data_IF_742720600449
#
_entry.id   IF_742720600449
#
_cell.length_a   1.000
_cell.length_b   1.000
_cell.length_c   1.000
_cell.angle_alpha   90.00
_cell.angle_beta   90.00
_cell.angle_gamma   90.00
#
_symmetry.space_group_name_H-M   'P 1'
#
loop_
_entity.id
_entity.type
_entity.pdbx_description
1 polymer ?
#
# COMPACT_ATOMS: atom_id res chain seq x y z
N UNK A 1 -11.92 -66.74 34.87
CA UNK A 1 -13.45 -65.18 34.71
C UNK A 1 -12.01 -63.77 34.18
N UNK A 2 -12.28 -63.73 32.61
CA UNK A 2 -11.07 -62.94 32.09
C UNK A 2 -12.13 -61.56 32.04
N UNK A 3 -11.86 -60.91 32.48
CA UNK A 3 -12.29 -59.28 32.50
C UNK A 3 -12.51 -58.49 31.36
N UNK A 4 -13.91 -58.10 31.73
CA UNK A 4 -14.82 -57.46 30.49
C UNK A 4 -14.51 -56.17 30.26
N UNK A 5 -13.42 -55.42 31.65
CA UNK A 5 -12.74 -54.21 31.29
C UNK A 5 -12.05 -54.15 30.54
N UNK A 6 -11.02 -54.93 30.48
CA UNK A 6 -10.19 -54.47 29.40
C UNK A 6 -10.24 -54.43 28.05
N UNK A 7 -11.13 -55.32 27.54
CA UNK A 7 -11.68 -55.80 26.33
C UNK A 7 -12.33 -53.73 25.78
N UNK A 8 -13.38 -53.44 27.06
CA UNK A 8 -13.94 -52.03 26.79
C UNK A 8 -13.24 -50.95 26.78
N UNK A 9 -11.75 -50.99 27.29
CA UNK A 9 -10.98 -49.88 28.01
C UNK A 9 -9.96 -49.96 26.38
N UNK A 10 -9.71 -51.07 25.41
CA UNK A 10 -9.36 -50.88 24.17
C UNK A 10 -10.12 -50.06 23.04
N UNK A 11 -11.41 -50.62 23.41
CA UNK A 11 -12.39 -50.01 22.08
C UNK A 11 -12.55 -48.31 22.77
N UNK A 12 -12.86 -47.92 23.49
CA UNK A 12 -12.50 -46.64 23.90
C UNK A 12 -11.17 -46.08 23.73
N UNK A 13 -9.94 -46.56 23.91
CA UNK A 13 -8.88 -45.71 23.36
C UNK A 13 -9.00 -45.95 21.70
N UNK A 14 -9.13 -46.52 21.31
CA UNK A 14 -9.31 -46.61 19.61
C UNK A 14 -10.56 -45.17 18.86
N UNK A 15 -11.66 -45.22 19.83
CA UNK A 15 -12.57 -44.32 19.73
C UNK A 15 -11.63 -42.74 19.80
N UNK A 16 -11.14 -42.25 21.15
CA UNK A 16 -10.29 -41.39 21.50
C UNK A 16 -9.67 -41.48 20.83
N UNK A 17 -8.60 -41.93 20.19
CA UNK A 17 -7.44 -42.14 19.27
C UNK A 17 -8.05 -41.61 17.72
N UNK A 18 -8.94 -41.74 17.22
CA UNK A 18 -9.58 -41.87 15.66
C UNK A 18 -9.81 -40.42 16.10
N UNK A 19 -10.31 -39.86 17.10
CA UNK A 19 -11.04 -38.35 17.13
C UNK A 19 -10.04 -37.42 17.62
N UNK A 20 -8.72 -37.81 18.18
CA UNK A 20 -7.68 -37.22 17.96
C UNK A 20 -6.85 -37.18 16.56
N UNK A 21 -6.50 -37.76 16.26
CA UNK A 21 -6.23 -38.25 14.51
C UNK A 21 -7.09 -37.52 13.65
N UNK A 22 -8.73 -37.39 13.95
CA UNK A 22 -9.86 -36.23 13.19
C UNK A 22 -9.88 -34.61 13.04
N UNK A 23 -9.70 -34.76 14.56
CA UNK A 23 -8.87 -33.21 15.17
C UNK A 23 -7.87 -32.35 14.44
N UNK A 24 -6.75 -33.38 14.78
CA UNK A 24 -5.28 -33.39 14.45
C UNK A 24 -5.18 -33.26 12.61
N UNK A 25 -6.50 -33.65 11.73
CA UNK A 25 -6.41 -33.45 10.19
C UNK A 25 -7.30 -32.29 10.10
N UNK A 26 -8.33 -32.09 10.55
CA UNK A 26 -8.93 -31.15 10.66
C UNK A 26 -8.29 -29.53 10.70
N UNK A 27 -7.51 -29.67 12.10
CA UNK A 27 -6.62 -28.61 12.50
C UNK A 27 -5.41 -28.01 11.01
N UNK A 28 -5.10 -29.37 10.69
CA UNK A 28 -3.72 -29.22 9.71
C UNK A 28 -4.63 -28.97 8.34
N UNK A 29 -5.94 -29.17 8.01
CA UNK A 29 -6.76 -29.01 6.85
C UNK A 29 -7.13 -27.88 7.02
N UNK A 30 -7.56 -27.01 7.99
CA UNK A 30 -8.06 -25.57 8.26
C UNK A 30 -7.16 -24.54 8.74
N UNK A 31 -5.85 -25.06 8.65
CA UNK A 31 -4.27 -23.97 8.86
C UNK A 31 -3.71 -24.22 7.88
N UNK A 32 -3.66 -24.56 6.50
CA UNK A 32 -3.17 -24.56 5.00
C UNK A 32 -4.01 -23.84 4.17
N UNK A 33 -4.51 -22.67 4.85
CA UNK A 33 -4.43 -21.71 3.72
C UNK A 33 -2.91 -20.90 3.32
N UNK A 34 -2.12 -21.58 2.79
CA UNK A 34 -0.31 -21.48 2.44
C UNK A 34 -0.72 -20.08 1.59
N UNK A 35 -1.03 -19.00 1.88
CA UNK A 35 -0.66 -17.99 0.97
C UNK A 35 0.92 -17.86 0.51
N UNK A 36 0.91 -18.39 -0.35
CA UNK A 36 2.63 -18.53 -0.99
C UNK A 36 2.67 -16.81 -1.17
N UNK A 37 4.07 -16.36 -0.25
CA UNK A 37 4.34 -15.11 -0.36
C UNK A 37 4.97 -14.79 -1.91
N UNK A 38 4.88 -15.88 -2.96
CA UNK A 38 4.46 -15.36 -4.75
C UNK A 38 3.49 -14.68 -5.04
N UNK A 39 2.42 -15.35 -4.56
CA UNK A 39 1.09 -14.66 -5.03
C UNK A 39 0.73 -13.22 -4.79
N UNK A 40 1.48 -13.08 -3.51
CA UNK A 40 0.98 -11.27 -2.87
C UNK A 40 1.79 -10.39 -3.36
N UNK A 41 3.38 -11.23 -3.91
CA UNK A 41 4.32 -10.50 -4.71
C UNK A 41 4.25 -9.46 -5.89
N UNK A 42 3.18 -10.40 -6.36
CA UNK A 42 2.70 -10.16 -7.81
C UNK A 42 1.31 -9.24 -8.35
N UNK A 43 0.42 -8.76 -7.08
CA UNK A 43 -0.18 -7.91 -6.70
C UNK A 43 0.67 -7.15 -6.23
N UNK A 44 1.79 -6.57 -5.57
CA UNK A 44 2.45 -5.96 -4.72
C UNK A 44 3.37 -4.94 -6.07
N UNK A 45 4.34 -6.24 -6.64
CA UNK A 45 4.83 -5.57 -8.16
C UNK A 45 3.73 -4.55 -9.08
N UNK A 46 2.68 -5.26 -9.09
CA UNK A 46 1.70 -4.13 -9.87
C UNK A 46 0.90 -3.43 -9.05
N UNK A 47 1.11 -2.74 -8.27
CA UNK A 47 0.94 -1.61 -7.53
C UNK A 47 1.95 -1.02 -6.96
N UNK A 48 3.15 -1.06 -7.15
CA UNK A 48 4.55 -0.65 -7.30
C UNK A 48 4.97 0.21 -8.71
N UNK A 49 4.50 -0.83 -9.69
CA UNK A 49 4.56 -0.37 -11.04
C UNK A 49 3.52 0.89 -11.49
N UNK A 50 2.39 0.66 -11.14
CA UNK A 50 1.78 1.52 -11.06
C UNK A 50 1.82 3.02 -10.67
N UNK A 51 1.98 2.27 -9.10
CA UNK A 51 2.28 3.82 -9.00
C UNK A 51 3.92 4.44 -9.04
N UNK A 52 4.75 3.88 -9.47
CA UNK A 52 5.55 4.68 -10.04
C UNK A 52 5.78 5.40 -11.47
N UNK A 53 4.16 4.62 -12.70
CA UNK A 53 3.83 5.16 -13.69
C UNK A 53 3.02 6.39 -13.28
N UNK A 54 2.26 6.38 -12.49
CA UNK A 54 1.45 7.41 -12.20
C UNK A 54 1.88 8.56 -12.04
N UNK A 55 3.22 8.51 -10.98
CA UNK A 55 3.93 9.35 -10.76
C UNK A 55 5.10 9.62 -11.91
N UNK A 56 5.19 9.50 -12.44
CA UNK A 56 6.12 9.63 -13.91
C UNK A 56 5.29 10.17 -14.47
N UNK A 57 3.87 9.60 -15.20
CA UNK A 57 3.74 10.41 -15.75
C UNK A 57 3.10 12.14 -15.50
N UNK A 58 2.58 12.03 -13.88
CA UNK A 58 2.30 13.84 -13.32
C UNK A 58 4.36 14.34 -13.68
N UNK A 59 5.02 13.73 -13.37
CA UNK A 59 6.25 14.29 -13.43
C UNK A 59 6.94 14.67 -14.88
N UNK A 60 6.37 13.93 -15.66
CA UNK A 60 6.51 14.45 -17.55
C UNK A 60 6.05 16.15 -17.56
N UNK A 61 7.10 16.78 -17.78
CA UNK A 61 6.35 18.20 -18.35
C UNK A 61 5.74 18.44 -19.99
N UNK A 62 4.69 18.40 -20.10
CA UNK A 62 4.09 18.20 -21.54
C UNK A 62 4.59 19.31 -22.88
N UNK A 63 5.49 20.31 -22.14
CA UNK A 63 6.50 21.19 -23.30
C UNK A 63 7.83 21.01 -22.87
N UNK A 64 8.65 20.92 -23.52
CA UNK A 64 10.20 21.04 -23.34
C UNK A 64 10.03 21.99 -22.15
N UNK A 65 10.76 22.53 -21.33
CA UNK A 65 11.43 23.56 -20.07
C UNK A 65 10.16 23.94 -19.24
N UNK A 66 8.93 23.17 -19.46
CA UNK A 66 7.95 23.74 -18.66
C UNK A 66 8.15 22.98 -17.36
N UNK A 67 7.11 23.41 -16.03
CA UNK A 67 6.89 22.54 -15.13
C UNK A 67 6.48 21.30 -15.30
N UNK A 68 6.61 20.27 -14.25
CA UNK A 68 5.40 19.26 -14.84
C UNK A 68 4.71 19.19 -13.74
N UNK A 69 3.28 18.67 -13.74
CA UNK A 69 2.13 18.80 -12.85
C UNK A 69 2.58 18.46 -11.47
N UNK A 70 3.30 17.61 -11.39
CA UNK A 70 3.66 17.45 -10.28
C UNK A 70 4.52 18.30 -9.44
N UNK A 71 5.62 19.07 -9.89
CA UNK A 71 6.37 19.99 -9.49
C UNK A 71 5.44 21.06 -9.28
N UNK A 72 4.32 21.70 -10.17
CA UNK A 72 3.50 22.85 -10.06
C UNK A 72 2.36 22.49 -8.85
N UNK A 73 2.16 21.42 -8.38
CA UNK A 73 0.95 20.90 -7.44
C UNK A 73 2.21 21.04 -5.77
N UNK A 74 3.15 20.35 -6.05
CA UNK A 74 4.15 20.67 -4.78
C UNK A 74 4.49 21.91 -4.81
N UNK A 75 4.59 23.43 -5.76
CA UNK A 75 5.36 24.30 -5.68
C UNK A 75 4.50 25.05 -4.85
N UNK A 76 2.81 24.70 -5.50
CA UNK A 76 2.04 26.07 -5.13
C UNK A 76 1.09 25.17 -4.10
N UNK A 77 1.64 24.02 -3.27
CA UNK A 77 0.59 23.61 -1.89
C UNK A 77 -0.13 22.90 -2.24
N UNK A 78 -1.06 22.02 -3.64
CA UNK A 78 -2.34 22.38 -4.09
C UNK A 78 -2.61 21.22 -3.70
N UNK A 79 -3.07 20.80 -2.62
CA UNK A 79 -3.15 19.60 -2.15
C UNK A 79 -4.43 18.32 -2.93
N UNK A 80 -5.53 19.91 -3.10
CA UNK A 80 -6.40 18.98 -3.75
C UNK A 80 -6.24 19.12 -5.51
N UNK A 81 -5.73 19.32 -5.81
CA UNK A 81 -5.81 18.87 -7.29
C UNK A 81 -5.10 18.26 -7.71
N UNK A 82 -3.73 18.29 -6.63
CA UNK A 82 -3.06 16.32 -6.90
C UNK A 82 -3.66 15.53 -6.47
N UNK A 83 -4.87 15.40 -4.97
CA UNK A 83 -5.50 14.30 -4.90
C UNK A 83 -6.65 13.93 -6.22
N UNK A 84 -6.73 14.96 -6.53
CA UNK A 84 -8.19 14.61 -7.94
C UNK A 84 -7.08 13.55 -9.20
N UNK A 85 -6.23 14.81 -9.61
CA UNK A 85 -5.43 13.89 -10.56
C UNK A 85 -4.82 12.91 -10.47
N UNK A 86 -4.18 12.27 -9.41
CA UNK A 86 -3.70 11.56 -8.70
C UNK A 86 -4.67 10.25 -8.56
N UNK A 87 -5.93 10.71 -7.97
CA UNK A 87 -6.63 9.64 -8.07
C UNK A 87 -7.01 9.37 -9.29
N UNK A 88 -7.66 10.25 -9.94
CA UNK A 88 -8.19 9.77 -11.57
C UNK A 88 -6.67 8.66 -12.66
N UNK A 89 -5.41 9.25 -12.33
CA UNK A 89 -4.57 8.41 -13.10
C UNK A 89 -4.66 6.85 -12.40
N UNK A 90 -4.15 6.76 -10.98
CA UNK A 90 -4.71 5.54 -10.42
C UNK A 90 -5.65 5.00 -10.65
N UNK A 91 -6.89 4.77 -10.76
CA UNK A 91 -7.66 4.15 -10.88
C UNK A 91 -8.36 4.16 -12.22
N UNK A 92 -7.60 4.83 -13.41
CA UNK A 92 -8.09 4.78 -14.86
C UNK A 92 -7.53 3.45 -15.58
N UNK A 93 -9.14 2.82 -16.03
CA UNK A 93 -8.57 1.94 -16.72
C UNK A 93 -9.07 1.71 -18.59
N UNK A 94 -8.36 1.16 -18.99
CA UNK A 94 -8.42 0.91 -20.38
C UNK A 94 -9.63 0.80 -20.97
N UNK A 95 -10.45 -0.70 -20.02
CA UNK A 95 -11.65 -0.93 -20.01
C UNK A 95 -12.15 -1.65 -18.56
N UNK A 96 -13.57 -1.49 -18.73
CA UNK A 96 -14.21 -2.22 -17.52
C UNK A 96 -14.71 -1.17 -16.64
N UNK A 97 -14.99 -1.60 -15.57
CA UNK A 97 -15.07 -0.22 -13.73
C UNK A 97 -13.53 -0.02 -13.39
N UNK A 98 -13.47 1.65 -12.97
CA UNK A 98 -12.10 1.71 -12.55
C UNK A 98 -11.85 0.83 -11.94
N UNK A 99 -10.69 1.05 -11.41
CA UNK A 99 -10.31 0.44 -10.31
C UNK A 99 -10.53 1.71 -8.94
N UNK A 100 -10.14 0.76 -7.45
CA UNK A 100 -10.98 1.34 -6.13
C UNK A 100 -9.54 1.46 -5.23
N UNK A 101 -8.54 1.44 -6.09
CA UNK A 101 -7.05 2.09 -5.04
C UNK A 101 -7.14 3.38 -4.21
N UNK A 102 -6.42 3.33 -3.18
CA UNK A 102 -6.53 4.55 -1.85
C UNK A 102 -5.05 4.67 -2.18
N UNK A 103 -4.69 5.75 -1.65
CA UNK A 103 -3.59 6.61 -1.30
C UNK A 103 -3.22 7.38 -0.23
N UNK A 104 -2.44 7.71 0.81
CA UNK A 104 -1.69 8.60 1.44
C UNK A 104 -0.54 9.12 1.03
N UNK A 105 -0.63 10.17 0.77
CA UNK A 105 0.65 10.88 0.22
C UNK A 105 1.19 11.52 1.28
N UNK A 106 2.72 11.53 1.84
CA UNK A 106 3.55 12.57 2.30
C UNK A 106 4.89 13.50 1.64
N UNK A 107 4.83 14.58 2.10
CA UNK A 107 5.96 15.33 1.09
C UNK A 107 7.05 15.23 2.43
N UNK A 108 8.27 15.16 2.16
CA UNK A 108 9.50 15.86 3.19
C UNK A 108 10.10 16.91 2.20
N UNK A 109 10.33 18.21 2.82
CA UNK A 109 10.87 19.30 2.15
C UNK A 109 11.36 19.92 3.73
N UNK A 110 12.45 20.80 3.11
CA UNK A 110 12.96 22.00 4.12
C UNK A 110 12.32 23.23 4.09
N UNK A 111 11.92 23.70 5.36
CA UNK A 111 11.20 24.73 6.22
C UNK A 111 12.06 25.99 6.08
N UNK A 112 11.34 26.69 6.13
CA UNK A 112 12.07 28.00 6.32
C UNK A 112 13.23 28.34 7.70
N UNK A 113 12.91 26.96 8.46
CA UNK A 113 13.86 27.21 9.91
C UNK A 113 15.39 26.52 9.14
N UNK A 114 15.13 25.60 8.26
CA UNK A 114 16.00 24.91 7.65
C UNK A 114 16.30 23.18 8.38
N UNK A 115 14.88 23.36 8.68
CA UNK A 115 15.02 21.29 9.17
C UNK A 115 14.06 20.93 8.16
N UNK A 116 14.50 19.81 7.69
CA UNK A 116 13.84 18.78 7.36
C UNK A 116 12.47 18.11 7.82
N UNK A 117 11.23 18.54 7.15
CA UNK A 117 10.18 17.67 8.40
C UNK A 117 9.57 17.10 6.94
N UNK A 118 8.47 15.79 7.33
CA UNK A 118 7.87 15.37 6.66
C UNK A 118 6.51 15.42 7.18
N UNK A 119 5.21 15.59 6.48
CA UNK A 119 4.28 16.12 6.53
C UNK A 119 3.43 15.67 5.71
N UNK A 120 2.00 15.06 6.47
CA UNK A 120 0.92 14.34 5.31
C UNK A 120 0.68 15.48 4.11
N UNK A 121 0.83 15.27 2.52
CA UNK A 121 0.24 16.43 2.18
C UNK A 121 -1.45 16.15 1.71
N UNK A 122 -1.81 14.69 1.50
CA UNK A 122 -3.45 14.20 0.95
C UNK A 122 -3.62 13.17 1.13
N UNK A 123 -4.31 12.27 1.77
CA UNK A 123 -5.46 11.07 1.56
C UNK A 123 -6.11 11.49 0.56
N UNK A 124 -6.32 10.35 0.03
CA UNK A 124 -7.87 9.55 -0.53
C UNK A 124 -8.82 9.27 0.50
N UNK A 125 -7.93 8.24 1.29
CA UNK A 125 -8.90 7.74 2.50
C UNK A 125 -7.85 7.47 3.37
N UNK A 126 -8.05 7.38 4.91
CA UNK A 126 -7.05 7.74 5.91
C UNK A 126 -6.72 6.20 6.41
N UNK A 127 -5.63 5.45 6.49
CA UNK A 127 -5.00 4.25 6.68
C UNK A 127 -5.32 3.96 7.60
N UNK A 128 -5.85 2.67 8.09
CA UNK A 128 -6.34 2.18 9.45
C UNK A 128 -4.83 1.25 9.90
N UNK A 129 -3.69 0.95 9.04
CA UNK A 129 -2.66 0.17 9.51
C UNK A 129 -2.66 -0.93 9.06
N UNK A 130 -4.20 -1.63 9.05
CA UNK A 130 -3.93 -3.01 8.64
C UNK A 130 -4.32 -3.10 6.95
N UNK A 131 -3.89 -2.18 5.75
CA UNK A 131 -3.96 -2.41 4.59
C UNK A 131 -2.39 -2.90 4.09
N UNK A 132 -2.74 -3.62 3.49
CA UNK A 132 -1.74 -3.93 2.35
C UNK A 132 -1.10 -2.78 1.43
N UNK A 133 -0.21 -2.07 1.87
CA UNK A 133 -0.17 -0.92 1.10
C UNK A 133 1.35 -0.65 0.98
N UNK A 134 1.56 -0.48 -0.51
CA UNK A 134 2.90 -0.06 -1.23
C UNK A 134 3.26 1.05 -1.14
N UNK A 135 4.52 1.07 -0.88
CA UNK A 135 5.21 2.79 -0.85
C UNK A 135 5.54 2.88 -2.20
N UNK A 136 5.40 3.93 -2.66
CA UNK A 136 6.50 4.46 -4.24
C UNK A 136 6.93 5.74 -3.47
N UNK A 137 7.93 5.98 -4.06
CA UNK A 137 8.59 7.51 -3.74
C UNK A 137 9.31 8.16 -4.85
N UNK A 138 8.99 9.05 -4.94
CA UNK A 138 9.82 10.51 -6.09
C UNK A 138 10.47 11.62 -5.54
N UNK A 139 11.41 11.59 -5.94
CA UNK A 139 12.32 13.33 -5.82
C UNK A 139 11.89 14.06 -6.49
N UNK A 140 11.68 15.22 -6.38
CA UNK A 140 10.94 16.61 -7.01
C UNK A 140 11.77 17.75 -6.86
N UNK A 141 12.45 18.49 -8.03
CA UNK A 141 13.24 19.38 -7.79
C UNK A 141 12.24 20.61 -8.04
N UNK A 142 12.24 21.95 -7.38
CA UNK A 142 11.48 23.10 -7.26
C UNK A 142 12.41 23.90 -7.17
N UNK A 143 11.98 25.33 -8.19
CA UNK A 143 13.06 26.22 -7.86
C UNK A 143 12.30 27.24 -6.98
N UNK A 144 11.14 27.54 -6.72
CA UNK A 144 10.73 28.44 -5.42
C UNK A 144 9.79 28.05 -5.15
N UNK A 145 9.74 27.52 -3.66
CA UNK A 145 8.19 27.12 -3.21
C UNK A 145 7.77 28.36 -2.67
N UNK A 146 6.28 28.23 -2.22
CA UNK A 146 5.07 28.63 -1.44
C UNK A 146 5.41 28.34 0.05
N UNK A 147 4.77 28.85 0.80
CA UNK A 147 4.72 28.10 2.30
C UNK A 147 3.68 26.88 2.27
N UNK A 148 4.00 26.23 2.98
CA UNK A 148 4.90 25.93 4.27
C UNK A 148 6.54 25.67 3.68
N UNK A 149 6.77 25.38 2.19
CA UNK A 149 7.79 25.62 2.39
C UNK A 149 9.19 26.51 2.17
N UNK A 150 10.50 26.10 1.96
CA UNK A 150 11.13 27.00 2.20
C UNK A 150 11.34 27.94 0.37
N UNK A 151 11.47 28.79 0.70
CA UNK A 151 11.29 29.91 -0.63
C UNK A 151 12.56 29.65 -1.80
N UNK A 152 13.64 29.20 -1.48
CA UNK A 152 14.30 28.82 -1.88
C UNK A 152 14.78 27.75 -2.88
N UNK A 153 15.79 27.01 -4.12
CA UNK A 153 15.17 25.76 -4.54
C UNK A 153 16.38 25.12 -3.85
N UNK A 154 15.51 23.86 -3.97
CA UNK A 154 15.16 22.75 -3.17
C UNK A 154 14.75 21.34 -3.96
N UNK A 155 15.53 20.10 -3.01
CA UNK A 155 14.68 18.80 -3.48
C UNK A 155 13.56 18.27 -2.78
N UNK A 156 12.58 17.60 -2.94
CA UNK A 156 11.60 17.14 -2.00
C UNK A 156 11.54 16.14 -2.26
N UNK A 157 10.87 15.37 -1.27
CA UNK A 157 10.73 13.52 -1.51
C UNK A 157 9.03 13.76 -1.00
N UNK A 158 8.44 13.23 -2.00
CA UNK A 158 7.04 12.47 -2.13
C UNK A 158 7.51 10.65 -1.75
N UNK A 159 6.25 10.49 -1.04
CA UNK A 159 5.99 9.15 -0.40
C UNK A 159 4.57 9.44 -0.96
N UNK A 160 4.00 8.10 -1.54
CA UNK A 160 2.49 7.89 -1.28
C UNK A 160 2.67 6.35 -0.89
N UNK A 161 1.49 5.85 0.07
CA UNK A 161 1.26 4.83 0.40
C UNK A 161 0.13 4.58 -0.98
N UNK A 162 0.27 3.15 -1.44
CA UNK A 162 -1.41 2.71 -2.15
C UNK A 162 -1.81 1.53 -1.98
N UNK A 163 -3.38 1.20 -1.60
CA UNK A 163 -3.48 0.01 -1.19
C UNK A 163 -4.65 0.08 -2.05
N UNK A 164 -5.38 -1.67 -2.32
CA UNK A 164 -6.84 -1.48 -2.50
C UNK A 164 -7.91 -1.78 -1.50
N UNK A 165 -8.92 -1.01 -1.66
CA UNK A 165 -9.97 -1.00 -0.45
C UNK A 165 -10.31 -2.26 -0.50
#
# INVERSE_FOLDING_TARGET
MVTDDSAQLYTIEGFAAAFIILATAYLVGGTMSIYTPGDSHIADMQLEQIGSDVLAVMDTPTTQGDKSVLQEEITGWKTGEFKDNFTALLNQRTSGTDDTLQFAASVSYRNDTDTVQTVTFVSSQDPTGYEQAVRVTRLVKIDTANPPMETRPQVVLLEVLIWRS
#
